data_IF_729841937715
#
_entry.id   IF_729841937715
#
_cell.length_a   1.000
_cell.length_b   1.000
_cell.length_c   1.000
_cell.angle_alpha   90.00
_cell.angle_beta   90.00
_cell.angle_gamma   90.00
#
_symmetry.space_group_name_H-M   'P 1'
#
loop_
_entity.id
_entity.type
_entity.pdbx_description
1 polymer ?
#
# COMPACT_ATOMS: atom_id res chain seq x y z
N UNK A 1 7.83 -9.37 -5.81
CA UNK A 1 7.21 -9.17 -4.68
C UNK A 1 7.62 -10.83 -4.03
N UNK A 2 8.27 -11.79 -5.43
CA UNK A 2 9.37 -12.71 -4.70
C UNK A 2 10.26 -12.33 -5.84
N UNK A 3 11.16 -12.47 -5.07
CA UNK A 3 12.59 -12.51 -6.45
C UNK A 3 14.07 -13.22 -5.78
N UNK A 4 13.85 -13.98 -4.86
CA UNK A 4 15.61 -14.28 -4.56
C UNK A 4 15.71 -15.63 -5.66
N UNK A 5 16.58 -14.32 -6.47
CA UNK A 5 17.74 -15.26 -7.53
C UNK A 5 19.19 -14.48 -6.68
N UNK A 6 20.19 -15.99 -6.18
CA UNK A 6 20.93 -15.74 -5.18
C UNK A 6 22.02 -14.42 -5.77
N UNK A 7 22.02 -14.33 -7.16
CA UNK A 7 22.88 -13.56 -7.83
C UNK A 7 22.36 -12.42 -8.86
N UNK A 8 20.82 -11.48 -8.40
CA UNK A 8 20.32 -10.85 -8.77
C UNK A 8 20.17 -9.69 -7.71
N UNK A 9 19.74 -7.91 -8.22
CA UNK A 9 19.76 -7.20 -7.35
C UNK A 9 18.03 -7.36 -8.07
N UNK A 10 17.01 -7.87 -7.01
CA UNK A 10 15.46 -7.66 -6.47
C UNK A 10 15.01 -6.34 -6.29
N UNK A 11 14.48 -5.78 -7.10
CA UNK A 11 14.39 -4.44 -7.27
C UNK A 11 12.31 -4.29 -6.86
N UNK A 12 12.44 -4.27 -5.50
CA UNK A 12 11.21 -3.94 -4.96
C UNK A 12 10.52 -2.41 -5.54
N UNK A 13 9.21 -2.54 -6.31
CA UNK A 13 8.60 -1.41 -7.07
C UNK A 13 8.08 -0.45 -5.56
N UNK A 14 7.31 -1.25 -5.09
CA UNK A 14 6.83 -0.11 -3.58
C UNK A 14 7.58 -0.76 -2.10
N UNK A 15 8.12 -0.10 -1.20
CA UNK A 15 8.32 -0.60 0.07
C UNK A 15 7.53 -1.57 0.71
N UNK A 16 7.85 -2.37 1.43
CA UNK A 16 6.41 -3.56 1.96
C UNK A 16 6.07 -2.67 2.92
N UNK A 17 6.27 -1.68 4.06
CA UNK A 17 5.26 -0.14 4.40
C UNK A 17 4.65 -0.06 4.03
N UNK A 18 4.84 0.57 2.83
CA UNK A 18 3.55 1.34 1.74
C UNK A 18 2.57 0.25 1.20
N UNK A 19 2.82 -0.60 1.11
CA UNK A 19 1.99 -1.85 0.47
C UNK A 19 0.90 -2.04 1.43
N UNK A 20 1.58 -2.36 2.65
CA UNK A 20 1.22 -2.50 4.40
C UNK A 20 0.16 -1.91 4.65
N UNK A 21 0.41 -0.44 4.17
CA UNK A 21 -0.45 0.38 4.56
C UNK A 21 -1.99 0.24 4.01
N UNK A 22 -2.96 0.84 5.06
CA UNK A 22 -4.44 0.89 4.61
C UNK A 22 -4.78 0.73 2.83
N UNK A 23 -6.07 0.40 2.50
CA UNK A 23 -6.78 0.64 1.21
C UNK A 23 -6.52 2.67 1.03
N UNK A 24 -6.96 3.30 1.89
CA UNK A 24 -7.45 4.89 2.32
C UNK A 24 -6.36 5.38 2.22
N UNK A 25 -4.77 4.88 2.25
CA UNK A 25 -3.49 5.10 2.09
C UNK A 25 -2.72 4.97 0.61
N UNK A 26 -4.02 4.29 -0.04
CA UNK A 26 -3.51 3.29 -1.42
C UNK A 26 -2.36 2.42 -1.15
N UNK A 27 -2.48 1.73 0.11
CA UNK A 27 -2.13 0.70 0.12
C UNK A 27 -2.74 -0.87 0.56
N UNK A 28 -2.48 -2.06 0.37
CA UNK A 28 -3.56 -3.37 -0.09
C UNK A 28 -3.64 -3.97 0.98
N UNK A 29 -4.08 -2.79 2.63
CA UNK A 29 -4.13 -3.49 3.79
C UNK A 29 -3.73 -4.73 4.31
N UNK A 30 -2.24 -4.95 3.74
CA UNK A 30 -1.73 -6.36 4.14
C UNK A 30 -1.31 -5.72 5.51
N UNK A 31 -1.12 -6.71 6.06
CA UNK A 31 -0.67 -6.15 7.89
C UNK A 31 0.33 -6.96 7.47
N UNK A 32 1.68 -5.83 7.96
CA UNK A 32 2.99 -6.38 8.13
C UNK A 32 3.38 -7.02 9.45
N UNK A 33 3.69 -8.96 8.90
CA UNK A 33 3.98 -9.69 10.10
C UNK A 33 5.01 -9.07 11.26
N UNK A 34 5.87 -8.38 11.36
CA UNK A 34 6.96 -7.51 12.30
C UNK A 34 6.02 -6.24 12.87
N UNK A 35 5.45 -5.85 12.65
CA UNK A 35 4.12 -4.40 13.05
C UNK A 35 3.07 -5.02 13.57
N UNK A 36 2.73 -6.46 13.22
CA UNK A 36 1.18 -6.88 13.57
C UNK A 36 1.56 -7.59 14.73
N UNK A 37 2.93 -8.63 15.16
CA UNK A 37 3.13 -9.17 16.18
C UNK A 37 3.07 -8.04 17.12
N UNK A 38 3.52 -7.19 17.45
CA UNK A 38 3.89 -6.11 18.41
C UNK A 38 2.13 -6.08 19.32
N UNK A 39 1.00 -6.04 18.47
CA UNK A 39 -0.44 -5.22 18.86
C UNK A 39 -0.84 -7.01 19.62
N UNK A 40 -0.03 -7.79 18.90
CA UNK A 40 -1.20 -8.77 19.69
C UNK A 40 -0.34 -9.57 20.64
N UNK A 41 1.34 -9.19 20.88
CA UNK A 41 1.81 -9.50 21.90
C UNK A 41 1.53 -8.24 23.50
N UNK A 42 1.37 -7.19 22.83
CA UNK A 42 0.36 -6.21 23.71
C UNK A 42 -1.18 -6.42 24.16
N UNK A 43 -1.76 -7.58 23.41
CA UNK A 43 -2.87 -8.21 24.29
C UNK A 43 -2.74 -9.24 25.21
N UNK A 44 -1.41 -9.40 25.18
CA UNK A 44 -1.34 -10.52 26.39
C UNK A 44 -0.62 -9.69 27.11
N UNK A 45 0.18 -8.53 27.17
CA UNK A 45 0.40 -7.78 27.97
C UNK A 45 -0.72 -6.77 28.37
N UNK A 46 -1.89 -7.02 27.90
CA UNK A 46 -2.80 -6.17 28.44
C UNK A 46 -4.23 -7.50 29.39
N UNK A 47 -4.00 -8.72 28.65
CA UNK A 47 -4.53 -9.86 29.80
C UNK A 47 -3.83 -10.02 31.01
N UNK A 48 -2.54 -9.60 31.06
CA UNK A 48 -1.59 -10.03 32.62
C UNK A 48 -2.40 -8.68 33.18
N UNK A 49 -2.37 -7.42 33.02
CA UNK A 49 -2.57 -6.38 33.61
C UNK A 49 -4.34 -6.74 34.10
N UNK A 50 -4.61 -7.43 33.10
CA UNK A 50 -6.42 -7.38 33.68
C UNK A 50 -6.51 -8.75 34.34
N UNK A 51 -5.23 -9.01 34.69
CA UNK A 51 -5.17 -10.64 35.83
C UNK A 51 -5.97 -11.70 34.89
N UNK A 52 -6.44 -12.01 33.92
CA UNK A 52 -7.24 -12.94 32.92
C UNK A 52 -6.65 -14.01 33.47
N UNK A 53 -7.63 -14.87 34.24
CA UNK A 53 -7.67 -16.35 34.74
C UNK A 53 -6.62 -17.42 33.75
N UNK A 54 -5.23 -17.21 33.54
CA UNK A 54 -4.88 -18.15 33.34
C UNK A 54 -3.80 -18.41 34.19
N UNK A 55 -2.98 -19.95 33.84
CA UNK A 55 -1.58 -20.38 34.67
C UNK A 55 -0.55 -19.69 34.01
N UNK A 56 -0.40 -18.80 32.63
CA UNK A 56 0.68 -18.06 32.44
C UNK A 56 0.71 -16.97 32.98
N UNK A 57 -0.70 -15.81 33.70
CA UNK A 57 -0.80 -15.24 33.80
C UNK A 57 -0.38 -15.11 35.27
N UNK A 58 -0.69 -15.98 36.20
CA UNK A 58 -0.68 -16.41 37.71
C UNK A 58 0.92 -16.73 37.93
N UNK A 59 1.09 -17.32 37.12
CA UNK A 59 3.03 -17.77 36.87
C UNK A 59 3.62 -16.50 36.88
N UNK A 60 3.32 -15.70 35.86
CA UNK A 60 4.02 -13.94 35.29
C UNK A 60 3.61 -13.20 36.90
N UNK A 61 2.70 -12.93 37.28
CA UNK A 61 2.68 -12.48 38.32
C UNK A 61 3.25 -12.98 39.87
N UNK A 62 3.52 -13.83 39.76
CA UNK A 62 4.09 -14.41 41.38
C UNK A 62 5.48 -14.34 40.69
N UNK A 63 6.31 -14.73 39.75
CA UNK A 63 7.92 -15.17 39.33
C UNK A 63 8.45 -13.69 39.15
N UNK A 64 7.34 -12.81 38.35
CA UNK A 64 8.39 -11.72 37.83
C UNK A 64 7.98 -10.44 38.64
N UNK A 65 6.22 -10.17 38.41
CA UNK A 65 5.55 -8.95 38.86
C UNK A 65 5.37 -8.72 40.67
N UNK A 66 5.73 -10.12 41.01
CA UNK A 66 5.54 -9.72 42.50
C UNK A 66 4.32 -8.73 43.19
N UNK A 67 2.80 -9.20 42.69
CA UNK A 67 1.91 -7.95 42.54
C UNK A 67 2.23 -6.32 42.07
N UNK A 68 3.07 -6.02 41.84
CA UNK A 68 3.62 -4.93 41.30
C UNK A 68 3.07 -4.86 39.55
N UNK A 69 2.44 -3.34 38.98
CA UNK A 69 1.52 -3.47 37.54
C UNK A 69 3.16 -3.47 36.92
N UNK A 70 2.34 -3.88 35.68
CA UNK A 70 3.31 -4.05 34.70
C UNK A 70 3.99 -3.30 34.04
N UNK A 71 3.30 -1.92 33.78
CA UNK A 71 3.56 -0.59 32.88
C UNK A 71 5.06 0.11 34.27
N UNK A 72 4.76 -0.28 35.45
CA UNK A 72 5.60 0.40 36.20
C UNK A 72 7.03 -0.54 36.71
N UNK A 73 6.65 -1.89 36.31
CA UNK A 73 8.02 -2.83 36.79
C UNK A 73 8.95 -2.56 36.45
N UNK A 74 10.29 -2.21 36.66
CA UNK A 74 11.72 -1.97 35.69
C UNK A 74 12.61 -3.48 35.59
N UNK A 75 12.77 -3.33 34.81
CA UNK A 75 13.21 -4.80 33.94
C UNK A 75 14.69 -5.09 34.54
N UNK A 76 14.88 -6.13 35.58
CA UNK A 76 16.12 -6.48 35.85
C UNK A 76 17.19 -7.10 34.49
N UNK A 77 19.04 -7.17 35.12
CA UNK A 77 19.44 -7.46 34.10
C UNK A 77 19.25 -8.85 33.65
N UNK A 78 18.95 -9.53 35.03
CA UNK A 78 18.96 -10.89 34.72
C UNK A 78 17.89 -11.63 34.12
N UNK A 79 16.98 -10.85 33.89
CA UNK A 79 15.74 -11.22 33.34
C UNK A 79 15.95 -12.46 31.81
N UNK A 80 15.05 -13.19 31.71
CA UNK A 80 15.72 -14.46 30.51
C UNK A 80 15.16 -13.29 29.08
N UNK A 81 15.75 -13.66 28.03
CA UNK A 81 15.88 -12.76 26.79
C UNK A 81 14.07 -12.55 26.54
N UNK A 82 13.26 -13.80 26.37
CA UNK A 82 11.49 -13.96 26.07
C UNK A 82 11.10 -12.64 27.04
N UNK A 83 11.22 -12.40 28.32
CA UNK A 83 10.79 -11.24 29.14
C UNK A 83 11.20 -9.77 28.58
N UNK A 84 12.77 -10.01 28.61
CA UNK A 84 12.55 -8.51 28.18
C UNK A 84 12.45 -8.48 26.90
N UNK A 85 12.26 -9.05 25.91
CA UNK A 85 11.46 -9.00 24.58
C UNK A 85 10.50 -8.17 24.59
N UNK A 86 9.14 -9.35 25.87
CA UNK A 86 8.09 -8.32 25.95
C UNK A 86 8.31 -7.59 26.77
N UNK A 87 9.20 -6.83 27.75
CA UNK A 87 8.95 -5.78 27.90
C UNK A 87 9.32 -4.62 27.42
N UNK A 88 10.14 -5.03 26.15
CA UNK A 88 10.50 -3.74 25.09
C UNK A 88 9.24 -3.49 24.30
N UNK A 89 8.19 -4.69 24.18
CA UNK A 89 7.07 -4.51 23.55
C UNK A 89 5.92 -3.64 24.28
N UNK A 90 6.09 -4.01 25.85
CA UNK A 90 5.12 -2.85 26.41
C UNK A 90 5.81 -2.14 26.90
N UNK A 91 6.88 -1.23 26.51
CA UNK A 91 7.71 0.02 26.24
C UNK A 91 6.96 0.54 25.14
N UNK A 92 7.13 0.03 23.91
CA UNK A 92 6.47 0.64 22.59
C UNK A 92 4.93 1.49 23.00
N UNK A 93 4.10 0.48 23.60
CA UNK A 93 2.67 0.44 23.65
C UNK A 93 2.51 1.38 25.29
N UNK A 94 3.59 1.79 25.80
CA UNK A 94 3.05 2.29 27.46
C UNK A 94 2.75 3.42 26.78
N UNK A 95 3.29 4.51 25.93
CA UNK A 95 2.71 6.26 25.83
C UNK A 95 1.30 5.79 25.26
N UNK A 96 0.49 4.93 24.98
CA UNK A 96 -1.01 5.00 24.68
C UNK A 96 -1.86 4.30 26.09
N UNK A 97 -1.38 4.11 27.07
CA UNK A 97 -1.91 3.65 28.12
C UNK A 97 -1.70 5.14 29.33
N UNK A 98 -3.45 5.41 29.57
CA UNK A 98 -2.87 6.62 30.62
C UNK A 98 -4.04 5.88 31.68
N UNK A 99 -3.49 5.98 33.12
CA UNK A 99 -4.20 5.67 34.30
C UNK A 99 -5.13 4.48 34.23
N UNK A 100 -4.44 3.48 33.50
CA UNK A 100 -4.34 1.95 33.56
C UNK A 100 -5.55 1.91 32.81
N UNK A 101 -5.72 2.53 31.41
CA UNK A 101 -6.63 2.85 30.87
C UNK A 101 -6.09 3.04 29.58
N UNK A 102 -6.60 2.15 28.51
CA UNK A 102 -6.46 2.48 26.73
C UNK A 102 -7.29 3.04 26.03
N UNK A 103 -6.11 4.41 25.69
CA UNK A 103 -6.56 5.84 25.23
C UNK A 103 -7.51 6.16 23.84
N UNK A 104 -6.64 4.69 22.89
CA UNK A 104 -6.63 4.41 21.34
C UNK A 104 -7.64 3.72 21.39
N UNK A 105 -8.88 3.44 22.38
CA UNK A 105 -10.04 2.67 22.07
C UNK A 105 -11.36 3.30 22.73
N UNK A 106 -11.12 4.83 22.77
CA UNK A 106 -12.39 5.26 23.65
C UNK A 106 -12.03 5.02 24.95
N UNK A 107 -11.49 4.94 25.44
CA UNK A 107 -11.13 4.52 26.92
C UNK A 107 -11.77 2.86 27.31
N UNK A 108 -12.04 2.06 26.08
CA UNK A 108 -12.54 0.44 26.02
C UNK A 108 -11.57 -0.53 25.76
N UNK A 109 -11.56 -1.15 26.54
CA UNK A 109 -10.63 -2.81 26.56
C UNK A 109 -9.49 -2.89 25.46
N UNK A 110 -8.26 -3.12 25.45
CA UNK A 110 -7.03 -3.01 24.56
C UNK A 110 -7.73 -4.45 23.52
N UNK A 111 -7.86 -4.11 22.04
CA UNK A 111 -7.59 -5.17 21.24
C UNK A 111 -6.44 -5.10 20.18
N UNK A 112 -5.68 -5.81 19.50
CA UNK A 112 -4.31 -6.01 18.53
C UNK A 112 -4.84 -4.71 17.75
N UNK A 113 -6.57 -4.91 17.51
CA UNK A 113 -6.77 -3.81 15.94
C UNK A 113 -6.30 -2.36 16.91
N UNK A 114 -6.95 -1.93 17.76
CA UNK A 114 -6.51 -0.75 18.13
C UNK A 114 -5.31 -0.45 18.22
N UNK A 115 -4.66 -0.96 19.09
CA UNK A 115 -2.64 -0.83 19.52
C UNK A 115 -2.07 -1.29 17.94
N UNK A 116 -2.51 -1.61 16.99
CA UNK A 116 -2.12 -1.49 15.40
C UNK A 116 -2.37 -0.02 14.99
N UNK A 117 -3.50 0.11 15.06
CA UNK A 117 -3.80 1.88 14.55
C UNK A 117 -3.12 2.77 15.35
N UNK A 118 -3.09 2.26 16.68
CA UNK A 118 -2.02 3.56 17.01
C UNK A 118 -0.98 3.36 16.91
N UNK A 119 0.06 2.36 17.23
CA UNK A 119 1.19 1.89 16.61
C UNK A 119 1.94 2.58 15.04
N UNK A 120 0.44 2.89 14.63
CA UNK A 120 1.14 3.37 12.91
C UNK A 120 0.92 4.98 12.92
N UNK A 121 0.44 5.50 14.08
CA UNK A 121 0.19 6.77 14.17
C UNK A 121 -1.13 7.29 13.39
N UNK A 122 -1.88 8.46 13.33
CA UNK A 122 -2.74 9.13 12.34
C UNK A 122 -1.80 9.11 10.79
N UNK A 123 -2.29 8.80 10.06
CA UNK A 123 -1.58 8.91 8.68
C UNK A 123 -2.78 9.96 7.99
N UNK A 124 -2.31 10.62 6.95
CA UNK A 124 -3.44 11.37 6.32
C UNK A 124 -3.98 10.74 4.81
N UNK A 125 -5.31 10.53 4.86
CA UNK A 125 -6.05 10.03 4.16
C UNK A 125 -5.91 10.43 2.26
N UNK A 126 -4.86 9.32 1.78
CA UNK A 126 -4.66 9.47 0.38
C UNK A 126 -5.75 10.09 -0.67
N UNK A 127 -6.40 10.78 -0.65
CA UNK A 127 -7.80 11.43 -1.75
C UNK A 127 -7.71 10.71 -2.64
N UNK A 128 -6.78 9.79 -3.48
CA UNK A 128 -7.47 9.11 -4.89
C UNK A 128 -7.87 7.65 -4.09
N UNK A 129 -7.47 7.36 -3.05
CA UNK A 129 -7.74 5.69 -2.52
C UNK A 129 -9.36 5.55 -2.76
N UNK A 130 -10.04 6.01 -2.76
CA UNK A 130 -11.72 6.15 -3.13
C UNK A 130 -11.95 5.71 -4.45
N UNK A 131 -11.23 6.49 -5.50
CA UNK A 131 -11.17 5.75 -6.74
C UNK A 131 -10.41 4.44 -7.20
N UNK A 132 -9.18 4.43 -6.09
CA UNK A 132 -8.57 3.38 -6.75
C UNK A 132 -9.15 2.03 -6.27
N UNK A 133 -10.06 2.16 -5.25
CA UNK A 133 -10.16 0.87 -4.49
C UNK A 133 -11.87 1.10 -4.32
N UNK A 134 -12.50 1.47 -5.30
CA UNK A 134 -13.71 1.19 -5.68
C UNK A 134 -14.37 -0.06 -5.91
N UNK A 135 -15.15 -0.48 -5.34
CA UNK A 135 -16.05 -1.25 -5.11
C UNK A 135 -16.26 -2.51 -6.13
N UNK A 136 -16.43 -1.90 -7.49
CA UNK A 136 -16.53 -2.74 -8.58
C UNK A 136 -14.84 -2.64 -9.53
N UNK A 137 -14.05 -1.99 -8.95
CA UNK A 137 -12.95 -2.46 -9.69
C UNK A 137 -12.04 -3.90 -9.45
N UNK A 138 -11.65 -4.68 -10.55
CA UNK A 138 -11.00 -5.83 -10.67
C UNK A 138 -9.62 -5.39 -9.69
N UNK A 139 -9.57 -6.59 -8.75
CA UNK A 139 -8.43 -6.32 -7.53
C UNK A 139 -6.65 -6.08 -8.70
N UNK A 140 -7.14 -6.57 -10.23
CA UNK A 140 -5.65 -6.38 -10.87
C UNK A 140 -5.75 -4.39 -11.28
N UNK A 141 -6.45 -4.01 -12.15
CA UNK A 141 -7.39 -2.72 -12.09
C UNK A 141 -6.86 -1.86 -11.06
N UNK A 142 -7.10 -2.31 -9.56
CA UNK A 142 -6.94 -1.22 -8.96
C UNK A 142 -5.21 -1.35 -8.15
N UNK A 143 -4.85 -2.38 -8.33
CA UNK A 143 -3.26 -2.43 -8.28
C UNK A 143 -2.98 -1.50 -9.10
N UNK A 144 -2.80 -1.93 -10.18
CA UNK A 144 -2.05 -0.88 -11.18
C UNK A 144 -2.20 0.37 -11.33
N UNK A 145 -3.66 0.94 -11.19
CA UNK A 145 -3.95 1.90 -10.57
C UNK A 145 -3.50 2.30 -9.26
N UNK A 146 -3.20 1.67 -8.17
CA UNK A 146 -2.29 2.78 -7.45
C UNK A 146 -0.61 2.62 -7.38
N UNK A 147 -0.31 1.71 -8.39
CA UNK A 147 1.20 2.00 -8.84
C UNK A 147 1.41 3.00 -9.87
N UNK A 148 -0.03 3.41 -10.56
CA UNK A 148 0.47 4.61 -11.38
C UNK A 148 -0.10 6.30 -10.60
N UNK A 149 -1.06 6.05 -9.35
CA UNK A 149 -0.90 6.72 -8.87
C UNK A 149 0.60 7.65 -7.94
N UNK A 150 1.00 6.42 -7.29
CA UNK A 150 2.38 6.70 -6.47
C UNK A 150 2.93 7.02 -7.59
N UNK A 151 3.32 6.87 -8.61
CA UNK A 151 3.98 7.10 -9.78
C UNK A 151 5.58 5.70 -9.78
N UNK A 152 5.14 4.27 -9.46
CA UNK A 152 6.21 3.43 -9.25
C UNK A 152 5.85 2.41 -10.43
N UNK A 153 5.18 2.94 -11.64
CA UNK A 153 5.34 2.19 -12.85
C UNK A 153 6.30 2.18 -13.49
N UNK A 154 6.51 0.76 -14.09
CA UNK A 154 8.37 0.87 -14.86
C UNK A 154 8.14 1.45 -16.35
N UNK A 155 7.48 2.76 -16.01
CA UNK A 155 8.22 3.48 -17.65
C UNK A 155 9.76 3.59 -17.86
N UNK A 156 9.98 3.62 -19.00
CA UNK A 156 11.21 3.63 -19.41
C UNK A 156 12.27 4.91 -18.73
N UNK A 157 11.15 5.65 -18.36
CA UNK A 157 11.77 6.99 -17.79
C UNK A 157 12.50 6.68 -16.03
N UNK A 158 11.96 5.62 -16.00
CA UNK A 158 11.65 4.85 -14.23
C UNK A 158 12.63 3.70 -14.60
N UNK A 159 12.97 3.42 -15.01
CA UNK A 159 14.02 1.93 -15.74
C UNK A 159 15.23 2.82 -15.67
N UNK A 160 15.21 3.84 -16.41
CA UNK A 160 16.80 4.57 -16.60
C UNK A 160 17.49 5.10 -15.16
N UNK A 161 16.38 5.96 -14.22
CA UNK A 161 16.31 6.03 -13.22
C UNK A 161 16.90 4.97 -12.13
N UNK A 162 16.65 3.79 -12.20
CA UNK A 162 17.02 2.84 -11.23
C UNK A 162 18.60 1.92 -12.28
N UNK A 163 19.06 2.88 -13.06
CA UNK A 163 20.47 2.22 -13.70
C UNK A 163 20.33 1.31 -14.31
N UNK A 164 19.05 1.34 -14.80
CA UNK A 164 18.87 -0.11 -16.00
C UNK A 164 18.54 0.23 -17.42
N UNK A 165 20.03 -0.99 -17.78
CA UNK A 165 19.87 -0.27 -19.47
C UNK A 165 18.58 -0.76 -20.43
N UNK A 166 18.08 0.28 -21.04
CA UNK A 166 17.06 0.61 -21.83
C UNK A 166 17.69 1.12 -23.67
N UNK A 167 17.69 0.30 -23.80
CA UNK A 167 18.10 0.47 -25.51
C UNK A 167 16.81 1.25 -26.04
N UNK A 168 15.48 1.40 -26.02
CA UNK A 168 14.63 2.09 -26.40
C UNK A 168 13.60 2.70 -25.12
N UNK A 169 13.52 4.08 -25.39
CA UNK A 169 12.89 5.04 -24.26
C UNK A 169 11.85 5.50 -24.80
N UNK A 170 11.53 5.05 -26.37
CA UNK A 170 10.30 5.58 -26.68
C UNK A 170 8.76 4.82 -26.18
N UNK A 171 8.00 5.81 -26.31
CA UNK A 171 6.62 5.00 -25.87
C UNK A 171 5.87 3.82 -26.95
N UNK A 172 6.40 2.89 -26.55
CA UNK A 172 5.85 1.91 -27.38
C UNK A 172 4.17 1.87 -27.71
N UNK A 173 3.59 2.62 -27.16
CA UNK A 173 2.05 2.80 -28.12
C UNK A 173 2.21 4.04 -29.24
N UNK A 174 2.46 5.14 -28.94
CA UNK A 174 2.64 5.89 -30.07
C UNK A 174 4.50 6.24 -30.69
N UNK A 175 5.00 5.77 -29.60
CA UNK A 175 6.63 6.09 -30.75
C UNK A 175 7.16 7.47 -30.94
N UNK A 176 6.31 8.35 -30.46
CA UNK A 176 6.88 9.76 -31.09
C UNK A 176 7.26 10.85 -29.49
N UNK A 177 7.46 10.01 -28.32
CA UNK A 177 7.60 10.76 -26.88
C UNK A 177 8.48 9.52 -26.30
N UNK A 178 9.13 10.14 -25.06
CA UNK A 178 9.53 9.53 -24.53
C UNK A 178 8.33 8.90 -23.48
N UNK A 179 8.61 6.93 -22.82
CA UNK A 179 8.04 6.65 -22.72
C UNK A 179 8.04 6.67 -20.98
N UNK A 180 7.05 7.90 -20.28
CA UNK A 180 6.92 8.43 -19.12
C UNK A 180 5.52 8.57 -18.58
N UNK A 181 5.26 7.80 -17.67
CA UNK A 181 3.62 8.43 -16.75
C UNK A 181 3.26 9.51 -17.54
N UNK A 182 3.95 10.83 -17.25
CA UNK A 182 2.92 12.16 -17.95
C UNK A 182 2.63 11.49 -19.37
N UNK A 183 3.82 11.23 -20.17
CA UNK A 183 3.17 11.16 -21.63
C UNK A 183 2.27 9.78 -21.93
N UNK A 184 2.23 8.93 -21.21
CA UNK A 184 1.44 7.25 -21.14
C UNK A 184 -0.12 8.24 -20.85
N UNK A 185 -0.46 9.17 -19.62
CA UNK A 185 -1.68 8.92 -19.21
C UNK A 185 -2.09 10.48 -19.79
N UNK A 186 -1.28 11.37 -20.41
CA UNK A 186 -1.94 12.42 -20.42
C UNK A 186 -1.19 13.39 -22.14
N UNK A 187 -0.65 12.98 -22.56
CA UNK A 187 -0.06 13.39 -24.08
C UNK A 187 -0.02 12.15 -25.04
N UNK A 188 0.40 10.99 -24.66
CA UNK A 188 0.15 9.93 -25.56
C UNK A 188 -1.35 9.96 -26.54
N UNK A 189 -1.34 10.10 -27.70
CA UNK A 189 -1.98 10.45 -28.94
C UNK A 189 -3.28 9.01 -28.61
N UNK A 190 -2.56 7.88 -28.73
CA UNK A 190 -3.34 6.48 -28.45
C UNK A 190 -3.49 6.43 -27.42
N UNK A 191 -3.25 6.85 -26.12
CA UNK A 191 -3.91 6.69 -25.18
C UNK A 191 -5.18 7.57 -24.51
N UNK A 192 -4.98 9.11 -25.35
CA UNK A 192 -6.19 9.67 -25.50
C UNK A 192 -7.53 9.51 -26.04
N UNK A 193 -7.42 8.22 -27.23
CA UNK A 193 -8.02 8.40 -27.83
C UNK A 193 -9.21 7.33 -26.88
N UNK A 194 -8.53 5.91 -26.08
CA UNK A 194 -8.95 5.13 -25.57
C UNK A 194 -9.70 6.04 -24.53
N UNK A 195 -9.16 6.84 -23.85
CA UNK A 195 -9.58 7.43 -22.88
C UNK A 195 -10.78 8.70 -23.19
N UNK A 196 -10.96 9.38 -24.75
CA UNK A 196 -11.67 9.68 -25.19
C UNK A 196 -13.25 9.18 -25.77
N UNK A 197 -13.30 7.47 -25.86
CA UNK A 197 -14.28 7.19 -26.59
C UNK A 197 -14.80 6.24 -24.84
N UNK A 198 -13.97 5.96 -24.01
CA UNK A 198 -14.39 5.80 -22.44
C UNK A 198 -15.24 7.16 -21.82
N UNK A 199 -15.09 8.08 -22.16
CA UNK A 199 -15.61 9.55 -21.96
C UNK A 199 -17.46 9.35 -22.65
N UNK A 200 -17.10 9.13 -23.89
CA UNK A 200 -18.61 9.12 -24.64
C UNK A 200 -19.26 8.30 -24.19
N UNK A 201 -19.11 6.95 -23.98
CA UNK A 201 -19.77 5.98 -23.60
C UNK A 201 -20.15 5.71 -22.04
N UNK A 202 -19.62 6.71 -21.41
CA UNK A 202 -19.64 7.18 -20.18
C UNK A 202 -20.72 8.02 -19.75
N UNK A 203 -21.20 9.21 -20.60
CA UNK A 203 -21.95 10.28 -20.87
C UNK A 203 -20.86 11.11 -20.58
N UNK A 204 -19.65 11.69 -20.43
CA UNK A 204 -18.72 12.55 -19.77
C UNK A 204 -18.60 13.40 -20.95
N UNK A 205 -18.64 14.67 -21.09
CA UNK A 205 -18.88 15.72 -22.65
C UNK A 205 -17.73 16.77 -21.96
N UNK A 206 -17.32 16.54 -20.24
CA UNK A 206 -16.02 18.08 -20.22
C UNK A 206 -14.83 17.62 -21.13
N UNK A 207 -14.04 18.46 -21.44
CA UNK A 207 -12.82 18.42 -22.22
C UNK A 207 -11.38 18.38 -21.27
N UNK A 208 -10.63 17.26 -21.21
CA UNK A 208 -10.09 16.80 -20.29
C UNK A 208 -8.84 17.64 -20.37
N UNK A 209 -8.39 18.25 -21.51
CA UNK A 209 -7.21 18.91 -21.73
C UNK A 209 -6.69 20.01 -20.70
N UNK A 210 -7.30 20.42 -19.74
CA UNK A 210 -7.29 21.11 -19.03
C UNK A 210 -7.34 20.10 -17.45
N UNK A 211 -7.43 19.36 -16.91
CA UNK A 211 -7.75 18.47 -15.93
C UNK A 211 -6.64 17.96 -15.84
N UNK A 212 -5.81 17.88 -14.77
CA UNK A 212 -5.18 16.64 -13.97
C UNK A 212 -6.01 15.56 -13.00
N UNK A 213 -5.20 14.40 -13.18
CA UNK A 213 -6.27 13.24 -12.57
C UNK A 213 -6.90 13.70 -11.05
N UNK A 214 -6.16 15.09 -10.75
CA UNK A 214 -6.54 15.39 -9.14
C UNK A 214 -7.90 16.00 -9.69
N UNK A 215 -7.85 17.13 -10.82
CA UNK A 215 -9.25 17.54 -11.11
C UNK A 215 -10.60 17.00 -11.64
N UNK A 216 -10.04 15.18 -12.05
CA UNK A 216 -11.28 14.35 -11.54
C UNK A 216 -12.06 13.80 -10.51
N UNK A 217 -11.44 14.48 -9.64
CA UNK A 217 -11.73 14.01 -8.03
C UNK A 217 -12.37 15.76 -7.71
N UNK A 218 -12.75 16.75 -7.81
CA UNK A 218 -13.03 17.55 -7.88
C UNK A 218 -14.38 18.02 -8.32
N UNK A 219 -14.27 17.23 -10.34
CA UNK A 219 -15.84 17.21 -10.78
C UNK A 219 -16.84 16.48 -10.20
N UNK A 220 -16.49 15.57 -9.59
CA UNK A 220 -17.12 14.36 -9.92
C UNK A 220 -17.54 13.74 -8.28
N UNK A 221 -18.47 15.06 -7.23
CA UNK A 221 -19.35 14.86 -6.44
C UNK A 221 -20.62 14.87 -7.36
N UNK A 222 -20.61 13.76 -7.48
CA UNK A 222 -22.43 13.61 -7.85
C UNK A 222 -23.00 12.85 -6.96
N UNK A 223 -24.58 13.33 -6.93
CA UNK A 223 -25.36 12.68 -5.39
C UNK A 223 -26.23 11.62 -5.49
N UNK A 224 -25.44 10.66 -6.47
CA UNK A 224 -25.51 9.16 -6.71
C UNK A 224 -24.60 7.73 -6.11
N UNK A 225 -24.26 7.15 -5.48
CA UNK A 225 -23.38 6.35 -4.72
C UNK A 225 -22.99 5.70 -5.72
N UNK A 226 -23.95 5.01 -6.65
CA UNK A 226 -23.97 3.27 -7.75
C UNK A 226 -22.63 4.00 -9.07
N UNK A 227 -22.95 5.17 -9.50
CA UNK A 227 -22.81 5.84 -10.83
C UNK A 227 -21.37 6.13 -10.43
N UNK A 228 -21.06 6.36 -9.59
CA UNK A 228 -19.39 6.62 -8.74
C UNK A 228 -19.00 6.00 -8.84
N UNK A 229 -19.15 4.70 -8.38
CA UNK A 229 -18.32 2.91 -8.88
C UNK A 229 -18.10 2.74 -9.98
N UNK A 230 -19.33 2.77 -10.71
CA UNK A 230 -18.94 2.09 -11.65
C UNK A 230 -18.42 2.98 -12.98
N UNK A 231 -18.12 4.84 -12.78
CA UNK A 231 -17.08 5.49 -13.34
C UNK A 231 -15.42 5.17 -12.65
N UNK A 232 -15.65 4.99 -11.12
CA UNK A 232 -14.43 4.62 -10.77
C UNK A 232 -13.43 2.76 -11.76
N UNK A 233 -14.37 2.33 -11.24
CA UNK A 233 -13.89 1.10 -12.39
C UNK A 233 -13.84 1.09 -13.45
N UNK A 234 -14.13 1.95 -14.40
CA UNK A 234 -14.07 2.24 -15.84
C UNK A 234 -12.87 2.79 -15.57
N UNK A 235 -12.83 3.74 -14.89
CA UNK A 235 -11.30 4.39 -15.24
C UNK A 235 -10.08 3.46 -14.81
N UNK A 236 -10.10 3.00 -13.84
CA UNK A 236 -9.30 1.72 -13.65
C UNK A 236 -8.84 0.81 -14.43
N UNK A 237 -9.74 0.53 -15.00
CA UNK A 237 -10.13 -0.42 -15.99
C UNK A 237 -9.36 0.23 -17.32
N UNK A 238 -9.78 1.64 -17.98
CA UNK A 238 -8.77 2.30 -18.64
C UNK A 238 -7.23 2.13 -18.41
N UNK A 239 -6.67 2.49 -17.47
CA UNK A 239 -5.68 2.72 -16.84
C UNK A 239 -4.81 0.99 -16.96
N UNK A 240 -5.19 0.54 -16.69
CA UNK A 240 -4.68 -1.12 -16.65
C UNK A 240 -4.94 -1.30 -18.13
N UNK A 241 -5.66 -1.10 -19.16
CA UNK A 241 -5.89 -1.89 -19.90
C UNK A 241 -4.86 -1.20 -21.10
N UNK A 242 -4.29 0.23 -21.18
CA UNK A 242 -2.98 1.11 -21.31
C UNK A 242 -2.21 0.17 -21.17
N UNK A 243 -1.20 0.43 -19.49
CA UNK A 243 -0.45 -0.26 -19.06
C UNK A 243 -0.39 -1.60 -19.43
N UNK A 244 -1.22 -2.97 -20.08
CA UNK A 244 -1.13 -3.87 -20.51
C UNK A 244 -0.97 -3.66 -21.61
N UNK A 245 -1.16 -2.98 -22.32
CA UNK A 245 -1.22 -3.17 -23.94
C UNK A 245 0.76 -2.50 -24.31
N UNK A 246 0.77 -1.40 -23.57
CA UNK A 246 2.23 -0.60 -23.56
C UNK A 246 3.42 -2.16 -22.96
N UNK A 247 2.74 -2.90 -22.03
CA UNK A 247 3.90 -3.87 -21.44
C UNK A 247 3.72 -5.29 -22.95
N UNK A 248 2.96 -5.18 -23.40
CA UNK A 248 2.68 -6.49 -24.44
C UNK A 248 3.64 -6.08 -25.42
N UNK A 249 3.38 -4.82 -26.12
CA UNK A 249 4.21 -4.28 -27.11
C UNK A 249 5.47 -4.55 -26.58
N UNK A 250 5.92 -4.03 -25.50
CA UNK A 250 7.70 -3.76 -25.13
C UNK A 250 8.10 -5.38 -24.89
N UNK A 251 7.41 -6.27 -24.27
CA UNK A 251 8.09 -7.48 -24.35
C UNK A 251 8.64 -8.01 -25.70
N UNK A 252 7.01 -7.95 -26.61
CA UNK A 252 7.44 -8.66 -27.71
C UNK A 252 8.75 -7.91 -28.50
N UNK A 253 8.75 -6.91 -28.50
CA UNK A 253 10.01 -5.78 -29.33
C UNK A 253 11.07 -6.19 -28.64
N UNK A 254 11.29 -6.86 -27.32
CA UNK A 254 12.53 -7.41 -26.57
C UNK A 254 12.92 -8.64 -27.18
N UNK A 255 11.70 -9.11 -27.23
CA UNK A 255 11.87 -10.56 -27.78
C UNK A 255 12.37 -11.15 -29.23
N UNK A 256 11.63 -9.90 -30.52
CA UNK A 256 12.06 -9.91 -31.31
C UNK A 256 14.11 -9.57 -31.59
N UNK A 257 14.24 -8.42 -30.66
CA UNK A 257 15.75 -7.96 -30.71
C UNK A 257 16.79 -9.34 -30.47
N UNK A 258 16.29 -9.75 -29.28
CA UNK A 258 16.90 -11.11 -29.04
C UNK A 258 17.10 -11.99 -29.53
N UNK A 259 16.01 -11.98 -30.35
CA UNK A 259 16.27 -13.57 -31.67
C UNK A 259 17.03 -12.91 -33.09
N UNK A 260 16.90 -11.89 -33.26
CA UNK A 260 17.90 -11.06 -33.99
C UNK A 260 19.47 -11.46 -33.72
N UNK A 261 19.59 -11.22 -32.37
CA UNK A 261 20.72 -10.96 -31.61
C UNK A 261 21.53 -12.86 -31.86
N UNK A 262 20.56 -13.54 -31.90
CA UNK A 262 20.53 -14.92 -32.25
C UNK A 262 21.05 -15.41 -33.12
N UNK A 263 21.04 -14.47 -34.00
CA UNK A 263 21.04 -15.35 -35.57
C UNK A 263 22.70 -14.72 -36.39
N UNK A 264 23.30 -14.17 -35.48
CA UNK A 264 24.26 -13.50 -36.08
C UNK A 264 25.23 -14.08 -34.52
#
# INVERSE_FOLDING_TARGET
MWGKNDNGKCWALVALDGICCRKTECGLNLKEPRQWNIPLLGKQLWDLENKRESLWTKWMHEYYFKGKSIWDYKVHHDCRWHFKRLMKIRDKLKGGVQNRQWQANAGKSYTARSGYIWLRGVKEKYSPARIIWSKFSLPKHSFISCLAWKNRLLAAQRLEKMNLVVTDNSCALCQKAVDSKQHLFFRCEYAQQLINEMKAWLGIRKDIKKLRVHDLLAVWISKKPVRHQVLYASLNAVIYSIWRERNAIRVERRHRIRRQKLKL
#
